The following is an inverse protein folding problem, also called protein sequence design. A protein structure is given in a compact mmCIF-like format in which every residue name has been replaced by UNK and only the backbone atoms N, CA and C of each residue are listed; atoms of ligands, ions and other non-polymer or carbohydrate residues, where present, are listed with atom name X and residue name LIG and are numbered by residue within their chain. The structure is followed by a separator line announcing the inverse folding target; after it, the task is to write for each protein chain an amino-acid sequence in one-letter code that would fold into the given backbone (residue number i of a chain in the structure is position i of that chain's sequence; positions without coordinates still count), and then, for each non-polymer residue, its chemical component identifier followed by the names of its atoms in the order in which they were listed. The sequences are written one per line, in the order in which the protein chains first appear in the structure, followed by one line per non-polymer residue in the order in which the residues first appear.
data_IF_843801226559
#
_entry.id   IF_843801226559
#
_cell.length_a   1.000
_cell.length_b   1.000
_cell.length_c   1.000
_cell.angle_alpha   90.00
_cell.angle_beta   90.00
_cell.angle_gamma   90.00
#
_symmetry.space_group_name_H-M   'P 1'
#
loop_
_entity.id
_entity.type
_entity.pdbx_description
1 polymer ?
#
# COMPACT_ATOMS: atom_id res chain seq x y z
N UNK A 1 1.16 29.33 -8.57
CA UNK A 1 2.17 28.68 -8.81
C UNK A 1 2.43 28.01 -7.73
N UNK A 2 1.91 27.05 -6.64
CA UNK A 2 1.72 25.42 -7.09
C UNK A 2 0.69 24.92 -6.77
N UNK A 3 -0.56 25.07 -7.94
CA UNK A 3 -1.78 24.60 -7.47
C UNK A 3 -1.69 23.29 -8.01
N UNK A 4 -0.75 22.75 -8.00
CA UNK A 4 -1.06 20.92 -8.44
C UNK A 4 -1.10 20.07 -6.97
N UNK A 5 -2.24 20.26 -6.70
CA UNK A 5 -2.98 19.29 -5.56
C UNK A 5 -1.80 18.07 -5.41
N UNK A 6 -1.18 17.98 -4.62
CA UNK A 6 -0.26 16.59 -4.50
C UNK A 6 -0.83 15.41 -4.59
N UNK A 7 -0.36 14.58 -5.99
CA UNK A 7 -0.61 13.40 -6.14
C UNK A 7 -0.15 12.38 -5.82
N UNK A 8 -1.15 11.87 -4.92
CA UNK A 8 -0.97 10.28 -3.56
C UNK A 8 -0.29 9.01 -4.28
N UNK A 9 0.75 8.31 -4.57
CA UNK A 9 1.01 7.38 -4.89
C UNK A 9 -0.13 6.45 -4.73
N UNK A 10 -0.30 5.53 -5.79
CA UNK A 10 -1.43 3.85 -4.84
C UNK A 10 -0.98 3.50 -4.52
N UNK A 11 0.54 3.24 -4.06
CA UNK A 11 0.58 2.55 -2.98
C UNK A 11 0.52 2.98 -1.32
N UNK A 12 0.27 4.23 -1.35
CA UNK A 12 0.53 4.97 0.29
C UNK A 12 -1.10 4.53 0.44
N UNK A 13 -2.41 4.42 -0.40
CA UNK A 13 -3.24 3.72 0.10
C UNK A 13 -3.02 1.98 0.71
N UNK A 14 -2.05 1.24 -0.19
CA UNK A 14 -1.68 0.32 0.50
C UNK A 14 -1.60 0.31 1.84
N UNK A 15 -0.36 1.34 2.22
CA UNK A 15 0.71 1.40 3.39
C UNK A 15 -0.54 2.27 4.53
N UNK A 16 -1.04 2.88 4.48
CA UNK A 16 -2.09 3.42 4.85
C UNK A 16 -3.72 2.42 5.33
N UNK A 17 -3.74 1.72 4.79
CA UNK A 17 -4.54 0.90 5.46
C UNK A 17 -4.60 -0.31 6.07
N UNK A 18 -2.86 -0.92 5.95
CA UNK A 18 -2.05 -1.32 6.95
C UNK A 18 -1.78 -0.91 7.88
N UNK A 19 -1.41 1.00 8.01
CA UNK A 19 -0.99 1.50 9.15
C UNK A 19 -0.46 2.70 8.79
N UNK A 20 -1.17 3.48 9.03
CA UNK A 20 -1.24 5.23 9.02
C UNK A 20 0.10 5.85 9.16
N UNK A 21 1.22 5.36 10.44
CA UNK A 21 2.42 5.92 11.17
C UNK A 21 3.33 5.45 9.73
N UNK A 22 3.02 4.12 9.05
CA UNK A 22 3.89 3.59 7.91
C UNK A 22 3.98 3.76 7.00
N UNK A 23 3.14 4.93 6.24
CA UNK A 23 2.49 5.30 5.66
C UNK A 23 2.67 6.83 5.46
N UNK A 24 2.71 7.34 6.77
CA UNK A 24 3.46 8.81 6.65
C UNK A 24 5.06 8.57 7.00
N UNK A 25 6.10 7.56 7.72
CA UNK A 25 7.34 7.54 7.58
C UNK A 25 7.77 7.33 5.84
N UNK A 26 6.69 6.11 5.45
CA UNK A 26 7.50 5.96 3.88
C UNK A 26 6.78 7.55 3.00
N UNK A 27 5.89 7.89 3.45
CA UNK A 27 5.65 8.77 2.24
C UNK A 27 6.17 10.58 2.85
N UNK A 28 6.00 10.88 4.04
CA UNK A 28 6.59 12.24 4.49
C UNK A 28 8.00 12.06 4.80
N UNK A 29 8.65 11.15 5.29
CA UNK A 29 9.71 11.22 5.92
C UNK A 29 11.26 10.43 5.27
N UNK A 30 10.70 9.65 4.41
CA UNK A 30 11.37 8.93 2.84
C UNK A 30 12.01 8.07 3.64
N UNK A 31 11.48 7.26 4.51
CA UNK A 31 11.46 6.10 5.05
C UNK A 31 11.13 4.67 4.25
N UNK A 32 12.29 4.49 3.33
CA UNK A 32 12.50 3.22 2.67
C UNK A 32 13.24 2.54 3.01
N UNK A 33 13.26 1.20 3.95
CA UNK A 33 13.98 0.12 3.93
C UNK A 33 14.29 -1.06 2.45
N UNK A 34 15.11 -0.85 2.01
CA UNK A 34 15.04 -1.97 1.00
C UNK A 34 15.21 -3.28 1.31
N UNK A 35 13.92 -3.21 0.94
CA UNK A 35 13.29 -4.71 1.36
C UNK A 35 14.20 -5.32 0.28
N UNK A 36 15.32 -6.31 0.51
CA UNK A 36 15.68 -7.66 -0.20
C UNK A 36 14.98 -8.43 -2.10
N UNK A 37 13.35 -7.71 -1.52
CA UNK A 37 12.41 -8.03 -2.55
C UNK A 37 12.15 -6.99 -3.15
N UNK A 38 12.83 -5.82 -3.27
CA UNK A 38 13.14 -4.70 -4.40
C UNK A 38 13.63 -5.48 -5.37
N UNK A 39 15.29 -5.67 -5.13
CA UNK A 39 15.34 -6.45 -6.26
C UNK A 39 14.64 -7.65 -6.92
N UNK A 40 14.30 -8.62 -5.92
CA UNK A 40 13.69 -9.73 -6.29
C UNK A 40 12.12 -9.49 -7.18
N UNK A 41 11.68 -8.53 -7.01
CA UNK A 41 10.08 -7.75 -7.32
C UNK A 41 10.50 -7.54 -8.77
N UNK A 42 12.11 -6.69 -9.03
CA UNK A 42 12.05 -6.10 -10.05
C UNK A 42 12.80 -7.08 -11.36
N UNK A 43 13.32 -7.77 -10.95
CA UNK A 43 14.21 -9.03 -11.47
C UNK A 43 13.02 -10.34 -11.74
N UNK A 44 11.25 -10.51 -10.71
CA UNK A 44 10.45 -10.96 -11.58
C UNK A 44 9.35 -10.28 -12.71
N UNK A 45 9.56 -9.02 -12.29
CA UNK A 45 8.14 -8.05 -13.15
C UNK A 45 9.52 -7.71 -14.87
N UNK A 46 11.03 -8.13 -14.45
CA UNK A 46 11.88 -8.04 -15.98
C UNK A 46 11.35 -9.46 -16.70
N UNK A 47 11.00 -10.11 -15.72
CA UNK A 47 10.56 -11.31 -16.56
C UNK A 47 9.73 -11.89 -17.10
N UNK A 48 8.19 -11.13 -16.82
CA UNK A 48 7.22 -11.20 -16.49
C UNK A 48 6.79 -9.92 -18.36
N UNK A 49 7.82 -8.71 -18.00
CA UNK A 49 7.95 -8.00 -18.97
C UNK A 49 8.09 -8.57 -20.42
N UNK A 50 8.77 -9.31 -20.21
CA UNK A 50 9.81 -9.94 -21.37
C UNK A 50 8.64 -11.28 -22.24
N UNK A 51 7.64 -11.44 -20.91
CA UNK A 51 6.10 -12.13 -22.00
C UNK A 51 5.26 -11.31 -22.20
N UNK A 52 5.55 -10.00 -23.26
CA UNK A 52 4.67 -9.89 -24.32
C UNK A 52 4.04 -10.78 -25.06
N UNK A 53 3.34 -11.61 -24.48
CA UNK A 53 3.09 -12.91 -25.32
C UNK A 53 1.60 -12.52 -24.70
N UNK A 54 1.01 -12.19 -25.66
CA UNK A 54 -0.46 -12.65 -26.17
C UNK A 54 -0.75 -14.08 -25.83
N UNK A 55 -1.57 -14.50 -24.67
CA UNK A 55 -1.82 -15.65 -24.76
C UNK A 55 -2.66 -16.13 -25.73
N UNK A 56 -1.56 -16.60 -27.23
CA UNK A 56 -2.18 -17.44 -28.37
C UNK A 56 -3.78 -18.15 -27.64
N UNK A 57 -4.03 -18.19 -26.81
CA UNK A 57 -5.11 -19.67 -26.37
C UNK A 57 -6.14 -18.87 -26.36
N UNK A 58 -6.38 -17.70 -26.31
CA UNK A 58 -7.55 -17.09 -25.22
C UNK A 58 -7.63 -15.57 -26.10
N UNK A 59 -6.91 -15.01 -26.85
CA UNK A 59 -7.35 -13.44 -27.52
C UNK A 59 -7.22 -12.27 -26.30
N UNK A 60 -6.43 -12.65 -24.92
CA UNK A 60 -6.43 -11.64 -23.97
C UNK A 60 -4.98 -11.61 -24.41
N UNK A 61 -5.12 -9.93 -24.48
CA UNK A 61 -4.16 -9.11 -24.58
C UNK A 61 -3.54 -8.60 -23.12
N UNK A 62 -2.40 -8.85 -22.73
CA UNK A 62 -1.73 -8.43 -21.39
C UNK A 62 -0.61 -7.56 -21.12
N UNK A 63 -1.35 -6.42 -20.63
CA UNK A 63 -0.19 -5.10 -19.96
C UNK A 63 0.52 -5.49 -18.69
N UNK A 64 1.48 -5.75 -18.61
CA UNK A 64 2.17 -5.31 -17.40
C UNK A 64 3.10 -4.13 -17.02
N UNK A 65 3.04 -3.69 -15.52
CA UNK A 65 4.26 -2.39 -14.91
C UNK A 65 2.57 -1.34 -15.43
N UNK A 66 1.74 -1.34 -16.19
CA UNK A 66 0.63 -0.43 -17.03
C UNK A 66 0.85 0.67 -15.73
N UNK A 67 1.16 1.26 -16.30
CA UNK A 67 0.78 3.38 -15.44
C UNK A 67 -0.39 3.84 -15.60
N UNK A 68 -1.15 3.91 -14.31
CA UNK A 68 -2.75 4.57 -14.28
C UNK A 68 -2.98 5.71 -12.91
N UNK A 69 -3.76 6.39 -13.41
CA UNK A 69 -3.77 7.77 -12.48
C UNK A 69 -5.38 8.20 -12.50
N UNK A 70 -5.84 8.94 -11.82
CA UNK A 70 -6.69 9.74 -11.87
C UNK A 70 -6.92 10.83 -11.48
N UNK A 71 -7.05 12.02 -12.20
CA UNK A 71 -7.11 13.62 -11.94
C UNK A 71 -8.24 13.87 -10.86
N UNK A 72 -9.53 13.07 -11.12
CA UNK A 72 -10.75 13.55 -10.30
C UNK A 72 -9.93 12.82 -8.65
N UNK A 73 -9.27 11.75 -8.59
CA UNK A 73 -9.07 11.66 -6.97
C UNK A 73 -7.74 12.18 -6.78
N UNK A 74 -6.61 12.25 -7.86
CA UNK A 74 -5.50 13.04 -7.25
C UNK A 74 -4.79 11.96 -7.09
N UNK A 75 -4.77 10.96 -7.54
CA UNK A 75 -3.57 9.73 -7.05
C UNK A 75 -3.30 9.23 -8.25
N UNK A 76 -1.99 8.40 -8.46
CA UNK A 76 -0.90 7.64 -9.21
C UNK A 76 -0.30 6.69 -9.09
N UNK A 77 -0.25 5.83 -9.67
CA UNK A 77 0.87 4.08 -9.85
C UNK A 77 0.92 3.59 -10.92
N UNK A 78 0.87 2.26 -10.48
CA UNK A 78 1.32 1.44 -11.71
C UNK A 78 0.36 0.03 -11.42
N UNK A 79 -0.52 -0.61 -12.35
CA UNK A 79 -0.79 -2.05 -12.35
C UNK A 79 0.12 -2.96 -12.56
N UNK A 80 0.36 -4.31 -11.92
CA UNK A 80 1.02 -4.63 -11.65
C UNK A 80 0.66 -6.22 -13.45
N UNK A 81 -0.32 -5.97 -13.81
CA UNK A 81 -0.81 -6.63 -14.80
C UNK A 81 -2.46 -6.20 -15.14
N UNK A 82 -2.33 -5.75 -16.09
CA UNK A 82 -4.01 -5.34 -17.02
C UNK A 82 -4.23 -6.77 -17.67
N UNK A 83 -5.21 -7.25 -17.94
CA UNK A 83 -5.98 -8.09 -18.35
C UNK A 83 -7.35 -7.43 -19.70
N UNK A 84 -6.68 -7.20 -20.84
CA UNK A 84 -7.84 -6.69 -22.02
C UNK A 84 -8.44 -7.91 -22.55
N UNK A 85 -9.54 -8.27 -22.20
CA UNK A 85 -10.43 -9.13 -22.54
C UNK A 85 -10.98 -8.79 -23.79
N UNK A 86 -11.71 -10.02 -24.95
CA UNK A 86 -11.83 -9.83 -26.46
C UNK A 86 -13.16 -9.22 -26.37
N UNK A 87 -13.84 -9.56 -25.00
CA UNK A 87 -15.32 -9.29 -25.05
C UNK A 87 -15.46 -7.28 -24.23
N UNK A 88 -14.03 -7.04 -24.48
CA UNK A 88 -14.13 -5.45 -24.09
C UNK A 88 -14.12 -5.52 -22.44
N UNK A 89 -13.84 -6.61 -21.50
CA UNK A 89 -13.42 -6.42 -20.13
C UNK A 89 -12.10 -5.97 -19.92
N UNK A 90 -11.88 -5.06 -18.73
CA UNK A 90 -10.46 -4.96 -17.88
C UNK A 90 -10.49 -5.08 -17.00
N UNK A 91 -9.40 -6.15 -16.97
CA UNK A 91 -9.36 -7.07 -15.41
C UNK A 91 -8.27 -6.87 -14.66
N UNK A 92 -7.77 -6.15 -13.99
CA UNK A 92 -6.37 -5.64 -13.05
C UNK A 92 -6.22 -6.98 -12.09
N UNK A 93 -4.59 -6.77 -12.38
CA UNK A 93 -3.92 -8.35 -11.43
C UNK A 93 -2.92 -7.66 -10.41
N UNK A 94 -3.45 -7.58 -9.44
CA UNK A 94 -2.23 -7.33 -8.53
C UNK A 94 -1.40 -8.39 -8.03
N UNK A 95 0.01 -8.41 -7.74
CA UNK A 95 0.87 -9.35 -8.36
C UNK A 95 0.97 -9.72 -6.45
N UNK A 96 1.13 -10.62 -5.61
CA UNK A 96 2.22 -10.96 -4.24
C UNK A 96 2.79 -11.45 -4.30
N UNK A 97 3.71 -11.02 -3.30
CA UNK A 97 4.79 -11.74 -3.47
C UNK A 97 4.66 -12.18 -1.60
N UNK A 98 4.69 -13.68 -1.06
CA UNK A 98 4.57 -14.57 -0.12
C UNK A 98 3.65 -14.75 0.20
N UNK A 99 3.30 -15.58 1.12
CA UNK A 99 2.07 -16.30 1.85
C UNK A 99 0.89 -15.72 2.10
N UNK A 100 -0.64 -16.04 1.75
CA UNK A 100 -1.59 -14.97 2.38
C UNK A 100 -1.61 -14.25 3.52
N UNK A 101 -1.44 -13.14 3.86
CA UNK A 101 -2.23 -12.19 5.03
C UNK A 101 -3.44 -11.80 4.75
N UNK A 102 -4.38 -11.97 6.43
CA UNK A 102 -5.44 -11.55 6.34
C UNK A 102 -5.65 -9.73 5.91
N UNK A 103 -4.56 -9.18 5.58
CA UNK A 103 -4.78 -7.89 5.54
C UNK A 103 -5.73 -7.45 4.39
N UNK A 104 -6.74 -6.48 4.22
CA UNK A 104 -7.36 -6.21 3.88
C UNK A 104 -7.00 -4.82 2.72
N UNK A 105 -5.64 -4.49 2.67
CA UNK A 105 -4.95 -3.16 2.39
C UNK A 105 -4.63 -3.85 0.47
N UNK A 106 -4.55 -5.12 0.62
CA UNK A 106 -4.13 -5.04 -1.42
C UNK A 106 -5.61 -5.18 -1.65
N UNK A 107 -7.02 -5.22 -1.25
CA UNK A 107 -8.45 -4.86 -1.97
C UNK A 107 -8.42 -3.12 -2.13
N UNK A 108 -7.95 -2.19 -1.28
CA UNK A 108 -8.22 -0.99 -1.77
C UNK A 108 -7.09 -0.72 -2.71
N UNK A 109 -6.09 -0.64 -2.45
CA UNK A 109 -5.24 -0.73 -3.28
C UNK A 109 -5.90 -1.17 -5.00
N UNK A 110 -6.25 -2.60 -5.00
CA UNK A 110 -6.86 -3.22 -5.86
C UNK A 110 -7.92 -2.34 -6.71
N UNK A 111 -8.56 -1.77 -6.11
CA UNK A 111 -10.50 -0.52 -5.97
C UNK A 111 -9.34 0.36 -6.49
N UNK A 112 -8.42 0.75 -6.05
CA UNK A 112 -7.95 2.34 -6.64
C UNK A 112 -7.36 2.35 -7.46
N UNK A 113 -6.43 1.01 -8.26
CA UNK A 113 -6.00 1.15 -9.40
C UNK A 113 -7.07 0.68 -10.77
N UNK A 114 -8.46 -0.32 -10.45
CA UNK A 114 -9.28 -0.12 -10.99
C UNK A 114 -10.18 1.05 -11.51
N UNK A 115 -10.42 2.20 -10.51
CA UNK A 115 -11.10 3.49 -10.47
C UNK A 115 -10.22 4.71 -11.17
N UNK A 116 -9.05 4.47 -11.30
CA UNK A 116 -7.83 5.16 -12.51
C UNK A 116 -8.32 4.43 -13.90
N UNK A 117 -7.86 3.31 -14.32
CA UNK A 117 -8.51 2.54 -15.12
C UNK A 117 -9.63 2.58 -15.54
N UNK A 118 -10.78 3.25 -14.90
CA UNK A 118 -12.43 3.59 -15.23
C UNK A 118 -12.31 4.73 -16.10
N UNK A 119 -11.38 5.36 -14.78
CA UNK A 119 -11.61 7.31 -15.73
C UNK A 119 -10.89 7.25 -16.43
N UNK A 120 -9.35 6.46 -17.05
CA UNK A 120 -8.71 6.41 -18.26
C UNK A 120 -9.29 5.74 -19.48
N UNK A 121 -10.05 4.81 -19.21
CA UNK A 121 -10.83 4.05 -20.43
C UNK A 121 -12.11 3.90 -20.53
N UNK A 122 -12.75 5.12 -19.59
CA UNK A 122 -14.48 5.38 -19.98
C UNK A 122 -15.00 4.18 -20.15
N UNK A 123 -14.58 3.23 -18.90
CA UNK A 123 -15.22 1.52 -19.09
C UNK A 123 -15.75 1.26 -17.47
N UNK A 124 -16.90 0.49 -17.24
CA UNK A 124 -16.55 0.07 -15.89
C UNK A 124 -15.97 -1.03 -15.96
N UNK A 125 -15.04 -1.06 -14.43
CA UNK A 125 -14.45 -2.21 -14.31
C UNK A 125 -15.06 -2.80 -12.63
N UNK A 126 -15.87 -3.85 -12.63
CA UNK A 126 -16.59 -4.21 -11.55
C UNK A 126 -15.89 -5.01 -10.72
N UNK A 127 -14.66 -5.48 -10.79
CA UNK A 127 -13.97 -6.65 -10.38
C UNK A 127 -12.40 -6.64 -10.94
N UNK A 128 -11.58 -7.40 -10.29
CA UNK A 128 -10.30 -7.74 -10.46
C UNK A 128 -9.83 -9.34 -9.64
N UNK A 129 -8.42 -9.05 -9.52
CA UNK A 129 -7.98 -9.89 -8.90
C UNK A 129 -6.39 -10.38 -8.38
N UNK A 130 -6.17 -10.58 -7.17
CA UNK A 130 -4.83 -10.67 -6.17
C UNK A 130 -4.58 -12.39 -7.10
N UNK A 131 -3.51 -11.91 -6.83
CA UNK A 131 -2.44 -13.57 -7.56
C UNK A 131 -1.53 -13.64 -6.34
N UNK A 132 -1.50 -14.57 -5.67
CA UNK A 132 -0.30 -14.88 -4.87
C UNK A 132 0.58 -16.06 -5.40
N UNK A 133 1.12 -15.47 -6.00
CA UNK A 133 2.55 -16.23 -6.76
C UNK A 133 2.97 -17.31 -6.11
N UNK A 134 3.58 -17.83 -4.71
CA UNK A 134 3.56 -19.07 -3.86
C UNK A 134 2.86 -19.93 -3.97
N UNK A 135 1.39 -19.91 -3.92
CA UNK A 135 0.35 -20.63 -4.05
C UNK A 135 0.17 -20.54 -5.27
N UNK A 136 0.27 -19.98 -6.38
CA UNK A 136 -0.36 -20.09 -7.90
C UNK A 136 -1.76 -19.93 -7.83
N UNK A 137 -2.54 -19.36 -6.92
CA UNK A 137 -3.50 -18.73 -6.70
C UNK A 137 -4.37 -17.61 -7.12
N UNK A 138 -5.80 -17.18 -7.65
CA UNK A 138 -6.25 -16.03 -7.63
C UNK A 138 -7.79 -15.27 -6.94
N UNK A 139 -7.52 -15.03 -6.34
CA UNK A 139 -8.61 -14.25 -5.20
C UNK A 139 -9.21 -13.19 -5.94
N UNK A 140 -10.65 -13.42 -6.53
CA UNK A 140 -11.54 -12.36 -7.23
C UNK A 140 -11.90 -11.26 -6.03
N UNK A 141 -11.55 -10.08 -6.66
CA UNK A 141 -12.23 -8.95 -5.68
C UNK A 141 -12.90 -8.33 -6.24
N UNK A 142 -14.01 -7.98 -5.57
CA UNK A 142 -15.33 -7.10 -5.98
C UNK A 142 -15.22 -5.67 -6.12
N UNK A 143 -15.45 -5.21 -6.49
CA UNK A 143 -15.18 -3.39 -6.66
C UNK A 143 -16.83 -2.60 -6.07
N UNK A 144 -17.37 -3.15 -4.83
CA UNK A 144 -18.62 -2.51 -4.65
C UNK A 144 -18.81 -1.66 -4.12
N UNK A 145 -19.42 -0.76 -3.66
CA UNK A 145 -19.79 0.73 -3.69
C UNK A 145 -19.20 1.21 -2.28
N UNK A 146 -19.12 -0.19 -1.03
CA UNK A 146 -18.54 0.17 -0.07
C UNK A 146 -16.88 0.32 -0.01
N UNK A 147 -16.12 -0.50 -0.81
CA UNK A 147 -14.95 -0.72 -1.22
C UNK A 147 -14.98 0.63 -1.87
N UNK A 148 -15.13 1.24 -2.79
CA UNK A 148 -14.93 2.51 -3.87
C UNK A 148 -14.84 3.22 -2.78
N UNK A 149 -16.25 3.30 -2.18
CA UNK A 149 -16.00 4.29 -0.91
C UNK A 149 -14.84 4.54 0.37
N UNK A 150 -14.62 3.39 0.44
CA UNK A 150 -12.95 3.11 1.34
C UNK A 150 -11.70 3.65 0.66
N UNK A 151 -11.86 3.86 -0.44
CA UNK A 151 -10.71 3.98 -1.60
C UNK A 151 -11.10 5.47 -1.42
N UNK A 152 -11.81 6.06 -1.71
CA UNK A 152 -12.19 7.83 -1.64
C UNK A 152 -11.68 8.38 -0.04
N UNK A 153 -11.99 7.63 0.94
CA UNK A 153 -12.01 7.91 2.25
C UNK A 153 -10.70 7.96 2.52
N UNK A 154 -10.09 6.52 2.06
CA UNK A 154 -8.32 6.63 2.67
C UNK A 154 -7.50 7.84 1.90
N UNK A 155 -8.03 8.44 0.33
CA UNK A 155 -7.49 9.33 -0.66
C UNK A 155 -7.25 10.13 0.64
N UNK A 156 -8.91 10.97 0.66
CA UNK A 156 -8.80 12.03 1.63
C UNK A 156 -7.76 11.58 3.00
N UNK A 157 -7.93 10.95 3.91
CA UNK A 157 -7.47 10.54 5.28
C UNK A 157 -5.94 10.33 5.32
N UNK A 158 -5.56 9.94 3.85
CA UNK A 158 -3.63 9.68 3.73
C UNK A 158 -3.43 11.47 3.16
N UNK A 159 -4.10 11.72 1.76
CA UNK A 159 -4.15 13.60 1.85
C UNK A 159 -4.19 14.61 3.38
N UNK A 160 -4.53 14.29 3.83
CA UNK A 160 -4.43 15.15 5.22
C UNK A 160 -3.88 14.82 6.07
N UNK A 161 -3.36 13.37 6.22
CA UNK A 161 -2.22 13.42 7.15
C UNK A 161 -1.14 13.49 6.63
N UNK A 162 -0.73 13.59 5.37
CA UNK A 162 0.54 14.26 4.86
C UNK A 162 0.69 15.77 5.20
N UNK A 163 -0.53 16.11 4.54
CA UNK A 163 -0.41 17.70 4.37
C UNK A 163 -0.32 18.82 6.06
N UNK A 164 -1.03 17.65 7.19
CA UNK A 164 -0.90 18.02 8.56
C UNK A 164 0.77 17.70 9.01
N UNK A 165 1.58 17.34 8.42
CA UNK A 165 2.90 16.76 8.64
C UNK A 165 2.93 16.41 10.13
N UNK A 166 1.93 15.52 10.44
CA UNK A 166 2.28 15.12 12.09
C UNK A 166 2.21 13.85 11.80
N UNK A 167 2.98 12.76 12.05
CA UNK A 167 3.40 11.28 11.96
C UNK A 167 2.56 10.71 13.34
N UNK A 168 1.00 10.40 12.60
CA UNK A 168 0.56 9.05 14.02
C UNK A 168 1.60 8.39 14.65
N UNK A 169 0.20 7.98 15.82
CA UNK A 169 0.64 7.25 16.67
C UNK A 169 1.15 5.79 16.46
N UNK A 170 1.87 4.79 16.76
CA UNK A 170 1.83 3.29 16.22
C UNK A 170 0.71 3.10 16.68
N UNK A 171 0.25 1.59 15.59
CA UNK A 171 -1.18 1.01 16.28
C UNK A 171 -0.94 -0.06 17.72
N UNK A 172 -2.03 0.59 18.22
CA UNK A 172 -2.44 -0.38 19.85
C UNK A 172 -3.48 -1.64 19.43
N UNK A 173 -3.51 -2.20 20.65
CA UNK A 173 -4.78 -2.86 21.00
C UNK A 173 -4.31 -4.50 19.86
N UNK A 174 -5.68 -4.88 19.78
CA UNK A 174 -5.52 -5.96 18.53
C UNK A 174 -4.50 -5.79 17.01
N UNK A 175 -4.80 -4.47 16.86
CA UNK A 175 -3.87 -4.47 15.55
C UNK A 175 -2.53 -3.82 15.57
N UNK A 176 -2.02 -4.23 17.04
CA UNK A 176 -0.16 -4.16 17.45
C UNK A 176 0.51 -5.58 16.78
N UNK A 177 -0.57 -6.66 16.73
CA UNK A 177 -0.10 -7.83 15.76
C UNK A 177 0.67 -7.48 14.37
N UNK A 178 0.18 -6.33 13.99
CA UNK A 178 0.56 -6.44 12.52
C UNK A 178 2.03 -5.59 12.75
N UNK A 179 2.76 -5.41 13.55
CA UNK A 179 3.90 -4.25 13.49
C UNK A 179 4.85 -5.32 13.69
N UNK A 180 4.81 -6.76 13.93
CA UNK A 180 5.85 -7.91 14.06
C UNK A 180 6.28 -8.65 12.75
N UNK A 181 5.28 -7.93 12.11
CA UNK A 181 5.31 -8.20 10.13
C UNK A 181 6.18 -6.72 9.65
N UNK A 182 5.83 -5.92 10.15
CA UNK A 182 6.00 -4.44 9.24
C UNK A 182 7.62 -4.29 9.28
N UNK A 183 7.93 -4.28 8.04
CA UNK A 183 9.32 -4.04 7.59
C UNK A 183 9.94 -2.61 8.34
N UNK A 184 9.03 -1.73 8.81
CA UNK A 184 9.60 -0.31 9.32
C UNK A 184 9.47 -0.48 10.63
N UNK A 185 9.50 -1.58 11.33
CA UNK A 185 9.31 -1.72 12.73
C UNK A 185 11.02 -1.57 13.60
N UNK A 186 12.17 -1.84 12.87
CA UNK A 186 12.89 -1.45 13.17
C UNK A 186 13.11 0.45 13.44
N UNK A 187 12.78 0.86 12.72
CA UNK A 187 12.48 2.19 12.28
C UNK A 187 11.66 3.03 13.55
N UNK A 188 10.57 2.29 13.23
CA UNK A 188 8.96 2.81 14.05
C UNK A 188 9.17 2.62 15.47
N UNK A 189 10.36 1.90 16.31
CA UNK A 189 9.94 1.21 17.27
C UNK A 189 9.17 1.32 18.27
N UNK A 190 7.83 0.40 18.18
CA UNK A 190 6.73 1.06 18.46
C UNK A 190 6.59 0.90 19.75
N UNK A 191 7.33 0.34 20.71
CA UNK A 191 7.55 0.24 22.46
C UNK A 191 8.17 1.57 22.38
N UNK A 192 9.50 2.16 21.96
CA UNK A 192 10.09 3.04 22.55
C UNK A 192 8.49 4.49 22.92
N UNK A 193 8.27 4.23 21.48
CA UNK A 193 7.37 5.49 21.06
C UNK A 193 5.76 4.97 21.71
N UNK A 194 5.78 4.66 22.58
CA UNK A 194 4.44 4.05 23.08
C UNK A 194 4.40 4.15 25.24
N UNK A 195 6.40 4.34 25.21
CA UNK A 195 6.51 3.88 26.53
C UNK A 195 6.94 6.12 26.54
N UNK A 196 6.68 6.66 26.19
CA UNK A 196 7.52 7.69 25.98
C UNK A 196 7.02 8.58 27.68
N UNK A 197 5.44 8.32 28.18
CA UNK A 197 5.54 8.93 29.87
C UNK A 197 6.66 8.34 30.69
N UNK A 198 6.69 6.66 30.34
CA UNK A 198 7.26 6.57 31.49
C UNK A 198 9.12 6.71 30.95
N UNK A 199 9.44 6.61 30.14
CA UNK A 199 10.63 7.46 29.72
C UNK A 199 11.21 8.86 29.77
N UNK A 200 10.12 9.85 29.85
CA UNK A 200 10.05 11.02 30.06
C UNK A 200 10.29 10.75 32.08
N UNK A 201 9.72 9.81 32.16
CA UNK A 201 9.65 10.01 33.84
C UNK A 201 10.87 9.64 34.16
N UNK A 202 12.00 8.56 33.41
CA UNK A 202 12.81 7.85 33.91
C UNK A 202 14.28 9.02 33.47
N UNK A 203 13.62 10.12 32.46
CA UNK A 203 14.62 10.96 32.06
C UNK A 203 15.37 12.04 32.90
N UNK A 204 13.67 12.26 33.50
CA UNK A 204 13.70 13.39 34.95
C UNK A 204 14.70 12.89 35.90
N UNK A 205 14.90 11.66 36.10
CA UNK A 205 15.35 10.91 37.53
C UNK A 205 17.06 10.33 37.14
N UNK A 206 17.04 10.38 35.51
CA UNK A 206 18.62 9.53 35.13
C UNK A 206 19.88 10.13 35.77
N UNK A 207 19.60 11.46 36.22
CA UNK A 207 21.24 12.09 36.81
C UNK A 207 20.55 12.16 38.63
N UNK A 208 19.46 11.28 38.84
CA UNK A 208 19.22 11.69 40.24
C UNK A 208 20.43 10.15 40.95
N UNK A 209 21.36 10.50 41.95
CA UNK A 209 21.71 9.66 42.58
C UNK A 209 21.22 8.78 43.82
N UNK A 210 20.35 7.72 43.34
CA UNK A 210 19.70 6.97 44.57
C UNK A 210 20.87 7.17 45.76
N UNK A 211 20.58 7.43 47.14
CA UNK A 211 21.28 7.19 47.93
C UNK A 211 21.62 5.67 48.12
N UNK A 212 22.25 5.34 47.72
CA UNK A 212 23.44 4.27 48.69
C UNK A 212 22.97 4.34 49.68
N UNK A 213 21.47 3.75 50.44
CA UNK A 213 21.47 3.63 51.88
C UNK A 213 22.80 2.63 52.36
N UNK A 214 23.62 3.54 53.15
CA UNK A 214 24.63 2.74 54.02
C UNK A 214 23.90 1.59 55.59
#
# INVERSE_FOLDING_TARGET
MSDLAEVIPLSALNQYAYCPRRCYLIHAEGEFQDNIHTVRGTLEHERVDQQNGESKAAGVRLEYALPVWSDVLGISGRCDAVEFRPDGEIFPVEHKHGKRKQWSNDDLQLAAQAMCLEEMTGKDIPRGAIFHQQSRRRREVIFDDALRLAVKTAVEEVRAMLSRGVCPSPLGGSEARRCGECSLRGICEPELVGSGGELEQIALTLFDPKEEVL
#
